data_IF_471117776316
#
_entry.id   IF_471117776316
#
_cell.length_a   1.000
_cell.length_b   1.000
_cell.length_c   1.000
_cell.angle_alpha   90.00
_cell.angle_beta   90.00
_cell.angle_gamma   90.00
#
_symmetry.space_group_name_H-M   'P 1'
#
loop_
_entity.id
_entity.type
_entity.pdbx_description
1 polymer ?
#
# COMPACT_ATOMS: atom_id res chain seq x y z
N UNK A 1 -51.60 34.63 3.19
CA UNK A 1 -50.86 34.29 1.76
C UNK A 1 -49.64 33.65 1.82
N UNK A 2 -48.69 34.54 2.81
CA UNK A 2 -47.26 34.06 2.48
C UNK A 2 -46.44 33.10 2.75
N UNK A 3 -47.15 32.03 3.75
CA UNK A 3 -46.05 30.65 4.04
C UNK A 3 -46.25 29.99 3.08
N UNK A 4 -46.12 30.06 1.48
CA UNK A 4 -46.04 28.87 0.88
C UNK A 4 -44.97 29.27 -0.19
N UNK A 5 -44.10 30.73 -0.13
CA UNK A 5 -43.48 31.21 -1.06
C UNK A 5 -41.89 31.03 -0.44
N UNK A 6 -41.69 30.72 0.81
CA UNK A 6 -40.52 30.06 1.68
C UNK A 6 -40.13 29.21 1.54
N UNK A 7 -40.87 28.10 1.89
CA UNK A 7 -40.42 26.49 1.17
C UNK A 7 -39.75 26.41 -0.33
N UNK A 8 -40.75 27.00 -1.24
CA UNK A 8 -39.29 27.09 -2.77
C UNK A 8 -38.40 27.50 -2.16
N UNK A 9 -38.10 28.19 -1.74
CA UNK A 9 -36.38 29.33 -1.38
C UNK A 9 -35.67 28.24 -0.74
N UNK A 10 -36.30 27.76 0.49
CA UNK A 10 -35.28 26.62 0.99
C UNK A 10 -34.68 25.76 0.30
N UNK A 11 -35.98 25.29 -0.40
CA UNK A 11 -35.36 23.95 -1.29
C UNK A 11 -34.66 24.12 -2.34
N UNK A 12 -34.76 25.25 -3.15
CA UNK A 12 -33.68 26.09 -4.09
C UNK A 12 -32.19 26.37 -3.32
N UNK A 13 -32.04 26.82 -2.31
CA UNK A 13 -31.29 27.00 -1.53
C UNK A 13 -30.31 25.37 -1.11
N UNK A 14 -31.28 24.78 -0.86
CA UNK A 14 -30.31 23.32 -0.25
C UNK A 14 -30.17 22.33 -1.40
N UNK A 15 -30.30 22.38 -2.46
CA UNK A 15 -30.10 21.91 -3.82
C UNK A 15 -28.76 23.09 -4.00
N UNK A 16 -28.65 24.03 -4.11
CA UNK A 16 -27.19 24.55 -4.69
C UNK A 16 -26.19 24.41 -3.33
N UNK A 17 -26.62 24.19 -2.10
CA UNK A 17 -25.78 23.68 -1.09
C UNK A 17 -25.19 22.55 -1.16
N UNK A 18 -26.18 20.93 -1.71
CA UNK A 18 -25.64 19.39 -1.64
C UNK A 18 -24.79 19.93 -3.16
N UNK A 19 -25.45 20.45 -3.99
CA UNK A 19 -24.85 20.54 -5.24
C UNK A 19 -22.63 20.59 -5.20
N UNK A 20 -22.71 22.20 -4.24
CA UNK A 20 -21.61 22.43 -3.97
C UNK A 20 -20.77 21.58 -2.87
N UNK A 21 -21.57 20.64 -1.64
CA UNK A 21 -20.89 19.96 -1.34
C UNK A 21 -20.55 18.63 -1.75
N UNK A 22 -21.22 18.18 -2.52
CA UNK A 22 -21.03 16.69 -3.67
C UNK A 22 -19.69 17.04 -4.64
N UNK A 23 -19.07 18.49 -4.87
CA UNK A 23 -18.19 18.50 -5.61
C UNK A 23 -16.92 19.02 -4.75
N UNK A 24 -16.88 19.16 -3.54
CA UNK A 24 -16.25 19.82 -2.55
C UNK A 24 -16.07 19.22 -1.42
N UNK A 25 -16.51 18.15 -1.58
CA UNK A 25 -16.33 16.87 -0.21
C UNK A 25 -15.52 15.98 -0.83
N UNK A 26 -15.11 15.17 -2.32
CA UNK A 26 -14.17 14.61 -2.61
C UNK A 26 -12.89 15.09 -2.71
N UNK A 27 -13.26 16.18 -3.05
CA UNK A 27 -11.66 17.35 -2.95
C UNK A 27 -11.13 17.54 -1.78
N UNK A 28 -11.96 17.34 -0.51
CA UNK A 28 -11.39 17.69 1.02
C UNK A 28 -10.83 16.81 1.31
N UNK A 29 -11.68 15.09 0.99
CA UNK A 29 -11.00 14.14 1.56
C UNK A 29 -9.93 13.85 0.73
N UNK A 30 -9.28 13.54 -0.54
CA UNK A 30 -8.18 13.71 -1.26
C UNK A 30 -7.55 14.62 -0.78
N UNK A 31 -7.42 15.62 -0.17
CA UNK A 31 -6.72 16.84 0.11
C UNK A 31 -6.01 16.48 1.75
N UNK A 32 -7.13 15.88 2.55
CA UNK A 32 -6.72 15.21 3.85
C UNK A 32 -5.87 13.52 3.52
N UNK A 33 -6.71 13.25 2.96
CA UNK A 33 -5.58 12.11 2.66
C UNK A 33 -4.17 11.95 2.15
N UNK A 34 -4.20 12.94 1.00
CA UNK A 34 -2.76 13.32 1.17
C UNK A 34 -2.20 14.05 1.93
N UNK A 35 -2.46 14.85 2.89
CA UNK A 35 -1.78 15.42 4.04
C UNK A 35 -1.79 14.30 4.92
N UNK A 36 -2.32 13.41 5.23
CA UNK A 36 -2.06 12.82 6.43
C UNK A 36 -1.45 11.63 5.71
N UNK A 37 -0.89 11.14 4.61
CA UNK A 37 -0.06 10.64 4.12
C UNK A 37 1.31 11.51 4.55
N UNK A 38 1.62 12.80 3.79
CA UNK A 38 2.57 13.61 3.87
C UNK A 38 2.77 13.51 5.66
N UNK A 39 2.08 13.62 6.41
CA UNK A 39 2.77 13.35 7.91
C UNK A 39 3.02 12.74 8.43
N UNK A 40 2.78 11.56 7.74
CA UNK A 40 3.17 10.40 7.98
C UNK A 40 4.16 9.92 7.90
N UNK A 41 4.79 10.39 6.39
CA UNK A 41 6.02 10.41 5.36
C UNK A 41 6.96 11.15 6.61
N UNK A 42 6.56 12.19 6.94
CA UNK A 42 7.33 13.24 7.37
C UNK A 42 7.86 13.02 9.42
N UNK A 43 7.12 11.85 9.84
CA UNK A 43 7.44 11.56 10.66
C UNK A 43 8.63 10.22 10.74
N UNK A 44 9.02 10.12 9.55
CA UNK A 44 10.35 9.54 9.62
C UNK A 44 11.48 10.61 9.87
N UNK A 45 11.46 11.52 9.31
CA UNK A 45 12.61 12.83 9.79
C UNK A 45 12.84 12.14 11.29
N UNK A 46 11.90 12.28 12.45
CA UNK A 46 12.12 12.00 13.65
C UNK A 46 13.40 10.97 13.70
N UNK A 47 13.66 9.92 12.52
CA UNK A 47 14.37 8.99 12.96
C UNK A 47 15.92 9.68 12.87
N UNK A 48 15.87 11.08 12.37
CA UNK A 48 17.40 11.65 12.58
C UNK A 48 17.55 12.44 13.08
N UNK A 49 18.37 12.41 14.30
CA UNK A 49 18.97 13.00 15.40
C UNK A 49 18.82 14.11 15.11
N UNK A 50 18.29 15.20 16.64
CA UNK A 50 18.15 16.73 16.32
C UNK A 50 19.05 17.67 15.46
N UNK A 51 20.22 17.01 15.37
CA UNK A 51 21.44 18.31 14.49
C UNK A 51 21.30 18.35 13.00
N UNK A 52 20.46 17.25 12.34
CA UNK A 52 20.78 16.36 11.20
C UNK A 52 19.50 16.87 10.34
N UNK A 53 18.07 17.75 11.63
CA UNK A 53 17.07 17.33 11.00
C UNK A 53 16.96 18.58 9.83
N UNK A 54 16.44 18.51 8.53
CA UNK A 54 16.27 19.44 7.46
C UNK A 54 15.53 20.82 7.84
N UNK A 55 14.82 20.98 8.67
CA UNK A 55 14.56 22.32 9.57
C UNK A 55 15.44 23.26 9.96
N UNK A 56 16.32 22.62 10.79
CA UNK A 56 17.70 22.99 11.22
C UNK A 56 18.77 23.14 10.36
N UNK A 57 19.16 22.43 9.08
CA UNK A 57 19.99 22.72 8.46
C UNK A 57 19.42 23.90 6.77
N UNK A 58 18.10 23.88 6.96
CA UNK A 58 18.10 24.42 5.79
C UNK A 58 16.67 25.68 6.17
N UNK A 59 16.27 25.79 7.84
CA UNK A 59 15.81 26.86 8.27
C UNK A 59 14.32 26.71 7.42
N UNK A 60 13.64 26.06 7.04
CA UNK A 60 12.60 25.99 6.17
C UNK A 60 11.90 24.47 6.55
N UNK A 61 10.83 24.24 7.04
CA UNK A 61 9.73 23.10 6.93
C UNK A 61 9.40 22.71 5.81
N UNK A 62 9.95 22.13 4.96
CA UNK A 62 9.37 21.76 3.53
C UNK A 62 8.69 20.29 3.50
N UNK A 63 6.93 20.46 3.80
CA UNK A 63 6.11 19.46 3.78
C UNK A 63 7.00 18.43 2.86
N UNK A 64 6.83 16.99 2.94
CA UNK A 64 7.12 15.46 2.44
C UNK A 64 8.52 15.72 2.07
N UNK A 65 9.67 16.30 2.78
CA UNK A 65 11.22 15.84 2.76
C UNK A 65 11.04 14.14 3.26
N UNK A 66 10.21 13.87 4.11
CA UNK A 66 10.00 12.86 4.42
C UNK A 66 9.64 11.65 3.55
N UNK A 67 9.03 11.94 2.38
CA UNK A 67 8.69 10.76 1.71
C UNK A 67 9.77 10.56 0.53
N UNK A 68 10.63 11.75 0.51
CA UNK A 68 11.95 11.44 -0.04
C UNK A 68 13.09 10.87 0.44
N UNK A 69 12.89 10.73 2.16
CA UNK A 69 14.09 10.06 3.03
C UNK A 69 13.18 8.66 2.95
N UNK A 70 12.09 8.26 3.15
CA UNK A 70 11.35 7.10 2.90
C UNK A 70 12.19 6.19 1.97
N UNK A 71 11.70 7.09 0.85
CA UNK A 71 12.00 6.37 -0.32
C UNK A 71 13.53 5.80 -0.40
N UNK A 72 14.53 6.64 -0.08
CA UNK A 72 16.00 6.36 0.09
C UNK A 72 15.72 5.46 1.12
N UNK A 73 15.05 5.11 1.96
CA UNK A 73 15.46 3.71 2.98
C UNK A 73 15.02 2.69 2.64
N UNK A 74 14.05 2.51 2.09
CA UNK A 74 13.56 1.78 1.40
C UNK A 74 14.32 1.38 0.42
N UNK A 75 14.74 1.92 -0.73
CA UNK A 75 15.80 1.12 -1.85
C UNK A 75 16.64 0.55 -1.14
N UNK A 76 17.33 1.53 -0.14
CA UNK A 76 18.77 0.91 0.75
C UNK A 76 18.56 -0.26 1.28
N UNK A 77 17.73 -0.47 2.06
CA UNK A 77 16.90 -1.66 2.94
C UNK A 77 17.04 -2.44 1.69
N UNK A 78 16.04 -2.32 0.42
CA UNK A 78 15.83 -3.60 -0.40
C UNK A 78 17.04 -3.61 -0.78
N UNK A 79 18.02 -2.93 -1.26
CA UNK A 79 19.18 -3.52 -1.69
C UNK A 79 20.02 -3.96 -0.93
N UNK A 80 19.90 -4.07 0.10
CA UNK A 80 21.02 -4.63 1.03
C UNK A 80 20.27 -6.16 1.75
N UNK A 81 19.07 -6.03 1.42
CA UNK A 81 18.23 -7.47 1.48
C UNK A 81 18.35 -8.55 0.17
N UNK A 82 18.64 -7.56 -0.87
CA UNK A 82 19.03 -8.49 -2.13
C UNK A 82 19.90 -9.36 -2.28
N UNK A 83 21.20 -8.41 -1.45
CA UNK A 83 22.70 -9.65 -1.27
C UNK A 83 22.70 -10.44 -0.45
N UNK A 84 23.70 -11.66 -0.47
CA UNK A 84 23.69 -12.69 0.38
C UNK A 84 23.36 -12.60 1.45
N UNK A 85 23.80 -11.58 2.24
CA UNK A 85 24.38 -11.13 3.58
C UNK A 85 22.62 -10.69 4.03
N UNK A 86 22.20 -9.48 3.74
CA UNK A 86 20.73 -9.35 3.71
C UNK A 86 20.15 -10.48 3.77
N UNK A 87 19.71 -11.00 2.89
CA UNK A 87 18.80 -12.58 3.15
C UNK A 87 18.90 -13.24 3.87
N UNK A 88 20.32 -13.93 5.02
CA UNK A 88 20.88 -14.28 5.72
C UNK A 88 20.11 -13.56 6.83
N UNK A 89 20.62 -12.07 7.02
CA UNK A 89 19.83 -11.22 8.20
C UNK A 89 18.77 -11.46 8.30
N UNK A 90 17.94 -11.43 7.28
CA UNK A 90 16.36 -11.34 7.13
C UNK A 90 15.73 -12.49 7.74
N UNK A 91 16.46 -13.84 7.00
CA UNK A 91 16.42 -15.07 7.72
C UNK A 91 16.43 -15.09 9.45
N UNK A 92 17.93 -14.77 9.64
CA UNK A 92 17.87 -14.90 11.17
C UNK A 92 16.70 -13.91 12.17
N UNK A 93 16.70 -12.99 11.25
CA UNK A 93 15.43 -11.81 12.40
C UNK A 93 13.87 -12.40 11.98
N UNK A 94 13.49 -13.28 10.96
CA UNK A 94 12.84 -14.54 10.90
C UNK A 94 12.41 -15.25 12.20
N UNK A 95 13.50 -15.76 11.80
CA UNK A 95 14.17 -17.40 13.01
C UNK A 95 13.54 -16.64 14.34
N UNK A 96 13.82 -15.52 14.99
CA UNK A 96 13.89 -14.80 16.17
C UNK A 96 12.25 -14.66 16.62
N UNK A 97 11.71 -14.19 15.13
CA UNK A 97 10.38 -13.75 15.63
C UNK A 97 9.57 -14.81 15.61
N UNK A 98 9.47 -15.59 15.01
CA UNK A 98 8.86 -16.92 14.67
C UNK A 98 8.82 -17.74 16.09
N UNK A 99 9.85 -17.17 17.71
CA UNK A 99 9.42 -17.91 18.29
C UNK A 99 8.91 -17.26 19.47
N UNK A 100 8.13 -15.95 19.15
CA UNK A 100 7.10 -15.82 20.05
C UNK A 100 5.86 -15.64 19.46
N UNK A 101 5.08 -16.60 19.89
CA UNK A 101 3.85 -17.25 19.33
C UNK A 101 2.86 -15.93 19.02
N UNK A 102 2.86 -15.16 19.90
CA UNK A 102 1.59 -13.87 19.01
C UNK A 102 2.39 -13.26 18.04
N UNK A 103 3.74 -12.88 18.00
CA UNK A 103 4.13 -11.82 16.92
C UNK A 103 4.54 -12.91 15.81
N UNK A 104 4.95 -14.29 15.79
CA UNK A 104 4.60 -14.97 14.62
C UNK A 104 3.37 -14.72 13.77
N UNK A 105 2.00 -14.56 14.31
CA UNK A 105 0.98 -14.96 13.48
C UNK A 105 0.76 -13.82 13.21
N UNK A 106 1.18 -12.81 13.43
CA UNK A 106 0.55 -11.44 13.16
C UNK A 106 1.90 -11.02 11.92
N UNK A 107 3.21 -11.21 12.50
CA UNK A 107 4.21 -11.12 10.88
C UNK A 107 4.33 -11.64 9.76
N UNK A 108 3.92 -13.39 9.89
CA UNK A 108 3.23 -14.21 8.93
C UNK A 108 2.36 -13.84 7.94
N UNK A 109 1.23 -13.57 8.80
CA UNK A 109 -0.10 -13.25 7.84
C UNK A 109 0.55 -12.37 6.92
N UNK A 110 0.96 -10.65 7.81
CA UNK A 110 1.06 -9.37 6.93
C UNK A 110 2.19 -9.97 5.75
N UNK A 111 3.01 -10.94 5.86
CA UNK A 111 3.87 -10.97 4.98
C UNK A 111 3.70 -11.75 3.75
N UNK A 112 2.66 -13.01 3.96
CA UNK A 112 2.11 -13.23 3.45
C UNK A 112 0.84 -12.74 2.13
N UNK A 113 0.24 -11.64 2.75
CA UNK A 113 -0.53 -10.81 2.37
C UNK A 113 0.19 -9.64 1.24
N UNK A 114 1.29 -9.37 1.92
CA UNK A 114 2.62 -8.54 0.66
C UNK A 114 3.49 -9.39 0.04
N UNK A 115 3.87 -10.69 0.04
CA UNK A 115 3.80 -11.33 -1.22
C UNK A 115 3.05 -12.00 -1.75
N UNK A 116 1.67 -12.03 -1.81
CA UNK A 116 0.56 -12.49 -2.24
C UNK A 116 0.31 -11.25 -3.58
N UNK A 117 0.13 -10.19 -2.94
CA UNK A 117 0.21 -8.57 -3.63
C UNK A 117 1.34 -8.36 -4.76
N UNK A 118 2.56 -8.78 -4.49
CA UNK A 118 3.72 -8.52 -5.13
C UNK A 118 3.95 -9.74 -5.85
N UNK A 119 3.85 -10.91 -5.94
CA UNK A 119 3.80 -11.70 -6.74
C UNK A 119 3.21 -11.48 -7.96
N UNK A 120 4.07 -11.66 -8.79
CA UNK A 120 3.20 -10.78 -10.23
C UNK A 120 2.01 -12.54 -10.65
N UNK A 121 1.06 -11.83 -10.59
CA UNK A 121 -0.47 -12.81 -10.35
C UNK A 121 -0.80 -13.57 -11.90
N UNK A 122 0.36 -14.21 -12.54
CA UNK A 122 0.48 -14.68 -13.95
C UNK A 122 1.14 -16.06 -14.34
N UNK A 123 1.75 -17.08 -13.14
CA UNK A 123 2.39 -18.12 -14.10
C UNK A 123 1.49 -18.95 -13.60
N UNK A 124 0.29 -19.67 -12.93
CA UNK A 124 -0.06 -20.59 -12.77
C UNK A 124 -1.34 -21.35 -13.92
N UNK A 125 -0.87 -20.54 -15.41
CA UNK A 125 -1.84 -21.19 -16.07
C UNK A 125 -1.59 -21.24 -17.73
N UNK A 126 0.15 -21.36 -17.56
CA UNK A 126 0.46 -20.84 -18.94
C UNK A 126 0.81 -22.12 -19.65
N UNK A 127 0.86 -23.26 -19.30
CA UNK A 127 1.23 -24.67 -19.66
C UNK A 127 0.06 -26.10 -19.69
N UNK A 128 -0.61 -25.60 -20.69
CA UNK A 128 -1.21 -26.93 -21.52
C UNK A 128 -0.38 -28.23 -21.85
N UNK A 129 -0.79 -29.08 -21.85
CA UNK A 129 -0.48 -30.58 -22.14
C UNK A 129 -1.41 -31.10 -22.74
N UNK A 130 -1.05 -31.71 -23.77
CA UNK A 130 -1.95 -32.63 -24.86
C UNK A 130 -1.45 -34.03 -24.15
N UNK A 131 -2.44 -35.11 -23.53
CA UNK A 131 -1.92 -36.28 -22.97
C UNK A 131 -2.67 -37.40 -23.79
N UNK A 132 -2.13 -38.45 -24.02
CA UNK A 132 -3.55 -39.30 -24.93
C UNK A 132 -3.88 -40.30 -23.60
N UNK A 133 -5.15 -39.69 -23.10
CA UNK A 133 -6.01 -40.87 -22.25
C UNK A 133 -7.33 -40.67 -22.78
N UNK A 134 -8.18 -41.57 -22.30
CA UNK A 134 -7.15 -43.00 -21.27
C UNK A 134 -7.01 -43.73 -22.22
N UNK A 135 -7.25 -43.80 -23.82
CA UNK A 135 -6.56 -44.80 -24.70
C UNK A 135 -6.11 -44.60 -25.74
N UNK A 136 -5.29 -45.19 -26.67
CA UNK A 136 -4.96 -44.89 -28.05
C UNK A 136 -5.44 -43.93 -28.69
N UNK A 137 -4.85 -42.91 -29.46
CA UNK A 137 -6.06 -42.21 -30.06
C UNK A 137 -6.80 -40.90 -29.43
N UNK A 138 -7.02 -41.02 -28.41
CA UNK A 138 -7.53 -39.80 -27.70
C UNK A 138 -7.02 -38.87 -26.89
N UNK A 139 -6.90 -37.70 -27.46
CA UNK A 139 -6.17 -36.78 -26.99
C UNK A 139 -7.02 -35.77 -25.67
N UNK A 140 -6.40 -35.77 -24.69
CA UNK A 140 -7.09 -34.64 -23.59
C UNK A 140 -6.44 -33.67 -22.67
N UNK A 141 -6.96 -32.28 -23.26
CA UNK A 141 -6.18 -31.15 -22.43
C UNK A 141 -5.92 -31.46 -21.16
N UNK A 142 -4.46 -30.72 -20.69
CA UNK A 142 -4.15 -31.17 -19.15
C UNK A 142 -3.45 -29.56 -18.45
N UNK A 143 -3.68 -29.12 -17.83
CA UNK A 143 -2.87 -27.82 -17.11
C UNK A 143 -2.02 -28.76 -16.22
N UNK A 144 -0.85 -27.57 -15.96
CA UNK A 144 0.19 -28.18 -15.33
C UNK A 144 -0.12 -27.17 -13.55
N UNK A 145 -0.04 -28.02 -12.91
CA UNK A 145 -0.75 -27.31 -11.33
C UNK A 145 0.94 -27.33 -10.45
N UNK A 146 1.38 -27.87 -10.34
CA UNK A 146 3.44 -27.48 -9.86
C UNK A 146 4.27 -27.80 -10.93
N UNK A 147 5.30 -27.21 -10.59
CA UNK A 147 6.59 -27.19 -11.25
C UNK A 147 7.22 -27.76 -10.48
#
# INVERSE_FOLDING_TARGET
MTKRLDHHRFATLRRYLVAGLLIWVPLGVTLLVVAFLINLMDRTLLLIPPPYRPERLFGIDIPGLGAVLLFILVLGTGMLVANLFGRRLVAFWESVLNRIPLVRSVYSGAKQVAETMLSEGGESFKKVYLIEYPRRGIWSLCFQTAS
#
